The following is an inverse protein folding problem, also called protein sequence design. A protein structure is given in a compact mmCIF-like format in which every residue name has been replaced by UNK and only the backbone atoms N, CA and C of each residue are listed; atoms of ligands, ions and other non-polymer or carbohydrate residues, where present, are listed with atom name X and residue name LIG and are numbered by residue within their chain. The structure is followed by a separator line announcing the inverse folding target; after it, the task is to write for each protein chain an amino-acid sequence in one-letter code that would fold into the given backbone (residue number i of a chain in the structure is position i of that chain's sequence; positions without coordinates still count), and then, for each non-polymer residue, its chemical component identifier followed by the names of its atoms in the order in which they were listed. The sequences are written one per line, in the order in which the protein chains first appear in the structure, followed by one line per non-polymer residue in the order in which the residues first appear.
data_IF_394358324179
#
_entry.id   IF_394358324179
#
_cell.length_a   1.000
_cell.length_b   1.000
_cell.length_c   1.000
_cell.angle_alpha   90.00
_cell.angle_beta   90.00
_cell.angle_gamma   90.00
#
_symmetry.space_group_name_H-M   'P 1'
#
loop_
_entity.id
_entity.type
_entity.pdbx_description
1 polymer ?
#
# COMPACT_ATOMS: atom_id res chain seq x y z
N UNK A 1 -6.98 -24.18 13.27
CA UNK A 1 -5.00 -25.07 13.72
C UNK A 1 -5.04 -25.43 14.70
N UNK A 2 -4.27 -26.59 14.57
CA UNK A 2 -3.48 -27.46 15.63
C UNK A 2 -2.70 -26.74 16.39
N UNK A 3 -2.63 -27.35 17.74
CA UNK A 3 -1.61 -26.45 18.66
C UNK A 3 -0.21 -26.24 18.56
N UNK A 4 0.33 -27.01 17.71
CA UNK A 4 1.49 -26.85 17.76
C UNK A 4 1.96 -26.04 16.03
N UNK A 5 0.96 -26.02 15.39
CA UNK A 5 0.96 -24.86 14.46
C UNK A 5 0.89 -23.38 14.66
N UNK A 6 -0.40 -23.29 15.66
CA UNK A 6 -0.46 -22.01 16.31
C UNK A 6 0.96 -21.49 17.17
N UNK A 7 1.38 -22.55 17.95
CA UNK A 7 2.81 -22.50 18.30
C UNK A 7 3.80 -21.78 17.46
N UNK A 8 3.83 -22.48 16.18
CA UNK A 8 4.93 -21.90 15.35
C UNK A 8 4.37 -20.23 15.02
N UNK A 9 3.01 -20.25 14.61
CA UNK A 9 2.66 -19.08 14.07
C UNK A 9 2.76 -17.71 14.97
N UNK A 10 2.72 -18.31 16.56
CA UNK A 10 2.87 -17.09 17.32
C UNK A 10 4.80 -16.85 17.23
N UNK A 11 5.44 -17.71 17.11
CA UNK A 11 7.01 -17.39 17.32
C UNK A 11 7.64 -16.89 15.79
N UNK A 12 6.92 -16.99 14.71
CA UNK A 12 7.03 -15.79 13.40
C UNK A 12 6.79 -15.25 13.57
N UNK A 13 5.82 -14.52 14.40
CA UNK A 13 4.89 -13.38 15.01
C UNK A 13 6.21 -12.29 15.82
N UNK A 14 6.74 -13.10 16.72
CA UNK A 14 7.31 -12.37 17.48
C UNK A 14 8.82 -12.53 17.05
N UNK A 15 9.44 -13.06 16.12
CA UNK A 15 10.50 -13.27 15.29
C UNK A 15 10.82 -11.89 14.22
N UNK A 16 9.47 -11.53 14.07
CA UNK A 16 8.83 -10.21 12.81
C UNK A 16 8.88 -8.83 13.52
N UNK A 17 7.52 -9.42 14.53
CA UNK A 17 7.56 -7.36 14.92
C UNK A 17 8.60 -7.07 16.08
N UNK A 18 9.60 -7.84 16.63
CA UNK A 18 10.93 -7.21 17.53
C UNK A 18 11.54 -6.56 16.50
N UNK A 19 12.09 -7.20 15.24
CA UNK A 19 13.09 -6.22 14.64
C UNK A 19 12.45 -4.71 13.90
N UNK A 20 10.90 -4.96 13.46
CA UNK A 20 10.22 -3.84 13.38
C UNK A 20 10.35 -2.86 14.16
N UNK A 21 9.66 -3.13 15.53
CA UNK A 21 9.61 -2.19 16.05
C UNK A 21 11.00 -1.75 16.21
N UNK A 22 12.57 -2.27 16.48
CA UNK A 22 13.66 -1.97 16.73
C UNK A 22 13.81 -0.74 15.28
N UNK A 23 13.55 -1.25 14.23
CA UNK A 23 13.90 -0.28 12.86
C UNK A 23 12.81 0.66 13.10
N UNK A 24 11.78 0.79 13.67
CA UNK A 24 11.03 2.05 14.03
C UNK A 24 11.66 3.22 14.97
N UNK A 25 12.43 2.95 16.04
CA UNK A 25 13.10 3.45 17.21
C UNK A 25 14.51 4.00 16.51
N UNK A 26 15.45 3.16 15.55
CA UNK A 26 16.34 3.70 14.97
C UNK A 26 16.12 4.49 14.34
N UNK A 27 15.19 4.34 13.43
CA UNK A 27 14.84 5.41 12.38
C UNK A 27 14.45 7.07 12.95
N UNK A 28 13.29 6.76 14.12
CA UNK A 28 13.35 7.40 14.99
C UNK A 28 14.45 8.51 15.70
N UNK A 29 15.32 7.93 15.95
CA UNK A 29 16.63 8.37 16.54
C UNK A 29 17.26 9.08 14.95
N UNK A 30 17.55 8.69 14.00
CA UNK A 30 17.97 9.21 12.74
C UNK A 30 17.39 10.73 12.53
N UNK A 31 15.89 10.52 12.56
CA UNK A 31 15.03 11.66 12.38
C UNK A 31 15.76 12.89 13.45
N UNK A 32 15.46 12.34 14.69
CA UNK A 32 16.34 13.45 15.71
C UNK A 32 17.37 13.97 15.62
N UNK A 33 18.46 12.89 15.03
CA UNK A 33 19.62 13.26 14.84
C UNK A 33 19.99 14.33 13.85
N UNK A 34 19.28 14.45 12.60
CA UNK A 34 19.04 14.93 11.35
C UNK A 34 18.84 15.99 11.59
N UNK A 35 17.92 16.37 12.25
CA UNK A 35 16.65 17.66 12.93
C UNK A 35 17.58 18.08 13.93
N UNK A 36 18.50 17.41 14.86
CA UNK A 36 19.12 18.58 15.78
C UNK A 36 20.27 19.56 15.04
N UNK A 37 20.80 19.71 14.49
CA UNK A 37 21.62 20.49 14.80
C UNK A 37 21.44 21.73 13.68
N UNK A 38 20.20 21.85 13.60
CA UNK A 38 19.54 23.04 12.26
C UNK A 38 19.04 24.11 13.49
N UNK A 39 19.07 23.90 14.71
CA UNK A 39 18.31 24.21 16.03
C UNK A 39 16.87 24.67 14.96
N UNK A 40 16.56 24.36 14.70
CA UNK A 40 14.90 24.50 13.81
C UNK A 40 14.09 23.05 13.51
N UNK A 41 13.98 22.80 14.81
CA UNK A 41 12.78 21.92 15.26
C UNK A 41 11.14 22.62 14.26
N UNK A 42 11.72 22.06 12.89
CA UNK A 42 10.51 22.43 11.94
C UNK A 42 9.27 21.16 12.04
N UNK A 43 8.92 21.76 13.62
CA UNK A 43 8.01 20.18 13.69
C UNK A 43 6.86 19.72 12.57
N UNK A 44 6.46 20.71 11.67
CA UNK A 44 6.39 19.72 10.49
C UNK A 44 6.53 19.30 9.27
N UNK A 45 8.07 18.89 9.31
CA UNK A 45 9.04 18.01 8.67
C UNK A 45 9.49 16.85 9.15
N UNK A 46 9.84 17.07 10.68
CA UNK A 46 10.10 15.56 11.49
C UNK A 46 8.43 14.96 11.70
N UNK A 47 7.40 15.72 12.00
CA UNK A 47 6.28 14.54 11.75
C UNK A 47 5.98 14.23 10.86
N UNK A 48 6.18 14.51 9.77
CA UNK A 48 5.96 14.51 8.25
C UNK A 48 6.91 13.00 8.01
N UNK A 49 8.33 13.23 8.47
CA UNK A 49 8.97 12.28 8.23
C UNK A 49 9.14 11.10 8.87
N UNK A 50 8.49 10.99 10.27
CA UNK A 50 8.33 9.83 10.95
C UNK A 50 6.62 9.35 10.92
N UNK A 51 5.89 9.73 10.15
CA UNK A 51 4.90 9.52 9.19
C UNK A 51 4.88 8.31 8.30
N UNK A 52 6.05 8.85 7.63
CA UNK A 52 6.78 8.14 6.16
C UNK A 52 7.24 7.30 6.63
N UNK A 53 7.77 7.25 7.96
CA UNK A 53 9.22 6.17 8.24
C UNK A 53 7.95 4.69 8.99
N UNK A 54 6.94 5.29 9.50
CA UNK A 54 5.77 4.49 10.42
C UNK A 54 5.02 3.76 8.99
N UNK A 55 4.69 4.58 7.70
CA UNK A 55 4.40 3.71 6.60
C UNK A 55 5.06 2.48 6.10
N UNK A 56 6.52 3.04 6.08
CA UNK A 56 7.62 1.68 5.56
C UNK A 56 7.66 0.79 6.43
N UNK A 57 7.44 1.16 7.48
CA UNK A 57 7.95 0.06 8.55
C UNK A 57 6.32 -0.93 8.60
N UNK A 58 5.72 -0.39 8.73
CA UNK A 58 3.99 -1.25 8.67
C UNK A 58 3.26 -1.75 7.81
N UNK A 59 4.13 -1.15 6.27
CA UNK A 59 3.93 -2.01 5.13
C UNK A 59 4.98 -2.72 4.89
N UNK A 60 6.01 -2.71 5.37
CA UNK A 60 7.16 -3.86 5.29
C UNK A 60 7.00 -5.03 6.44
N UNK A 61 6.25 -4.49 7.64
CA UNK A 61 6.05 -5.44 8.37
C UNK A 61 4.61 -6.63 7.49
N UNK A 62 3.48 -5.92 7.31
CA UNK A 62 2.23 -6.63 6.82
C UNK A 62 2.97 -7.71 5.73
N UNK A 63 3.82 -7.47 4.94
CA UNK A 63 4.43 -8.37 3.94
C UNK A 63 5.42 -9.48 4.70
N UNK A 64 6.34 -9.11 5.46
CA UNK A 64 6.96 -10.08 6.46
C UNK A 64 6.20 -11.01 7.77
N UNK A 65 4.87 -10.73 7.40
CA UNK A 65 4.27 -11.25 8.43
C UNK A 65 3.24 -12.31 7.60
N UNK A 66 2.43 -11.86 6.48
CA UNK A 66 1.65 -12.69 5.60
C UNK A 66 2.49 -13.48 5.13
N UNK A 67 3.62 -13.49 4.97
CA UNK A 67 4.35 -14.69 3.91
C UNK A 67 5.01 -15.87 4.98
N UNK A 68 5.75 -15.30 5.86
CA UNK A 68 5.97 -16.08 7.19
C UNK A 68 4.68 -16.99 7.78
N UNK A 69 3.67 -16.17 7.88
CA UNK A 69 2.42 -16.99 8.91
C UNK A 69 1.89 -17.63 7.18
N UNK A 70 1.80 -17.72 5.98
CA UNK A 70 0.89 -18.23 5.22
C UNK A 70 2.04 -19.52 4.43
N UNK A 71 3.20 -19.39 4.76
CA UNK A 71 4.28 -20.22 4.73
C UNK A 71 4.06 -21.91 6.01
N UNK A 72 3.25 -21.22 6.87
CA UNK A 72 2.78 -22.30 8.13
C UNK A 72 1.20 -23.00 8.55
N UNK A 73 0.77 -21.90 8.09
CA UNK A 73 -0.60 -21.99 8.12
C UNK A 73 -1.44 -20.79 7.11
N UNK A 74 -2.41 -21.50 6.37
CA UNK A 74 -3.29 -20.62 5.67
C UNK A 74 -4.87 -20.43 6.24
N UNK A 75 -5.13 -21.15 7.17
CA UNK A 75 -6.41 -21.13 8.47
C UNK A 75 -6.79 -19.17 8.44
N UNK A 76 -7.73 -19.15 8.74
CA UNK A 76 -8.04 -17.82 9.11
C UNK A 76 -7.55 -17.50 10.29
N UNK A 77 -7.75 -18.65 11.22
CA UNK A 77 -7.21 -18.14 12.47
C UNK A 77 -5.94 -17.89 12.73
N UNK A 78 -5.05 -18.03 11.56
CA UNK A 78 -3.62 -18.04 11.73
C UNK A 78 -3.48 -16.12 10.77
N UNK A 79 -4.38 -15.62 10.24
CA UNK A 79 -4.89 -14.61 9.86
C UNK A 79 -5.41 -13.86 11.05
N UNK A 80 -5.86 -14.12 11.66
CA UNK A 80 -6.53 -13.49 12.64
C UNK A 80 -5.40 -13.25 13.66
N UNK A 81 -4.29 -14.30 13.93
CA UNK A 81 -3.17 -13.65 14.73
C UNK A 81 -2.37 -12.64 14.17
N UNK A 82 -2.22 -12.31 12.90
CA UNK A 82 -2.09 -10.96 12.10
C UNK A 82 -2.18 -10.22 12.22
N UNK A 83 -3.43 -10.03 12.39
CA UNK A 83 -4.70 -8.99 12.45
C UNK A 83 -4.30 -8.35 14.17
N UNK A 84 -4.37 -9.43 14.95
CA UNK A 84 -3.90 -8.62 16.20
C UNK A 84 -2.75 -8.22 16.56
N UNK A 85 -1.35 -8.68 16.04
CA UNK A 85 -0.54 -8.81 15.92
C UNK A 85 -0.02 -6.84 15.41
N UNK A 86 -0.53 -6.94 14.09
CA UNK A 86 -1.02 -5.52 13.68
C UNK A 86 -1.61 -4.46 14.17
N UNK A 87 -2.37 -4.73 14.65
CA UNK A 87 -3.37 -3.94 16.08
C UNK A 87 -2.18 -3.33 16.89
N UNK A 88 -1.63 -4.23 17.47
CA UNK A 88 -0.73 -4.25 18.66
C UNK A 88 0.95 -2.91 18.30
N UNK A 89 0.55 -3.48 17.21
CA UNK A 89 1.94 -2.76 16.35
C UNK A 89 1.69 -0.82 16.31
N UNK A 90 0.38 -0.95 15.73
CA UNK A 90 -0.28 0.12 15.02
C UNK A 90 -0.51 1.15 16.46
N UNK A 91 -0.75 0.45 17.74
CA UNK A 91 -1.12 1.30 19.14
C UNK A 91 0.69 1.64 19.74
N UNK A 92 1.44 0.89 19.30
CA UNK A 92 3.18 1.13 19.56
C UNK A 92 3.43 2.49 18.77
N UNK A 93 2.62 2.51 17.16
CA UNK A 93 3.13 3.34 16.27
C UNK A 93 2.43 5.18 17.11
N UNK A 94 1.14 4.46 17.25
CA UNK A 94 0.26 6.11 17.73
C UNK A 94 1.09 6.53 19.04
N UNK A 95 1.82 5.74 19.49
CA UNK A 95 2.73 6.10 21.38
C UNK A 95 3.27 7.07 20.88
N UNK A 96 4.40 6.51 19.73
CA UNK A 96 5.46 6.96 19.12
C UNK A 96 5.38 8.06 18.22
N UNK A 97 4.02 8.39 17.64
CA UNK A 97 3.74 9.60 16.94
C UNK A 97 3.48 10.54 18.16
N UNK A 98 2.78 10.33 19.27
CA UNK A 98 2.39 11.35 19.96
C UNK A 98 3.34 11.88 20.79
N UNK A 99 4.64 11.01 21.02
CA UNK A 99 5.74 11.41 21.49
C UNK A 99 6.72 11.94 20.54
N UNK A 100 6.48 11.98 19.03
CA UNK A 100 7.65 12.97 18.29
C UNK A 100 6.57 14.23 18.59
N UNK A 101 5.06 14.40 18.03
CA UNK A 101 4.73 15.59 18.26
C UNK A 101 5.26 16.04 19.47
N UNK A 102 4.57 15.89 20.56
CA UNK A 102 5.32 16.25 21.71
C UNK A 102 6.55 16.86 22.05
N UNK A 103 7.54 16.57 21.65
CA UNK A 103 8.72 17.01 21.35
C UNK A 103 9.04 18.11 20.49
N UNK A 104 8.29 18.02 19.18
CA UNK A 104 8.42 18.96 18.00
C UNK A 104 7.62 19.87 18.25
N UNK A 105 6.68 20.24 19.65
CA UNK A 105 6.13 21.16 19.88
C UNK A 105 6.45 21.87 21.12
N UNK A 106 7.92 21.52 21.59
CA UNK A 106 8.20 21.88 22.63
C UNK A 106 8.23 21.90 24.32
N UNK A 107 7.18 20.73 23.61
CA UNK A 107 6.49 19.78 25.52
C UNK A 107 5.40 20.45 26.03
N UNK A 108 4.39 21.49 24.97
CA UNK A 108 3.30 22.05 25.04
C UNK A 108 2.49 21.00 24.23
N UNK A 109 1.42 20.79 24.91
CA UNK A 109 0.31 20.09 24.43
C UNK A 109 -0.55 21.16 23.41
N UNK A 110 -0.37 21.21 22.51
CA UNK A 110 -0.70 22.69 21.55
C UNK A 110 -1.70 21.61 20.44
N UNK A 111 -3.17 22.26 19.96
CA UNK A 111 -3.91 21.74 19.32
C UNK A 111 -3.36 22.18 17.81
N UNK A 112 -2.06 22.62 17.86
CA UNK A 112 -1.90 23.58 16.31
C UNK A 112 -2.15 22.83 15.31
N UNK A 113 -2.38 23.31 13.89
CA UNK A 113 -2.45 22.91 12.79
C UNK A 113 -1.50 21.46 12.27
N UNK A 114 0.11 21.73 12.38
CA UNK A 114 0.32 20.55 12.08
C UNK A 114 0.67 19.37 13.22
N UNK A 115 0.02 19.62 14.58
CA UNK A 115 -0.40 18.25 14.82
C UNK A 115 -2.04 17.73 14.26
N UNK A 116 -2.73 18.05 14.16
CA UNK A 116 -4.37 17.85 13.78
C UNK A 116 -3.95 17.12 11.93
N UNK A 117 -3.20 18.18 10.98
CA UNK A 117 -2.47 17.08 9.88
C UNK A 117 -1.79 15.82 9.94
N UNK A 118 -0.98 16.15 11.00
CA UNK A 118 0.04 14.85 11.40
C UNK A 118 -1.07 13.37 11.70
N UNK A 119 -2.08 13.69 12.22
CA UNK A 119 -2.88 12.77 13.02
C UNK A 119 -3.88 12.46 11.48
N UNK A 120 -3.95 13.16 11.08
CA UNK A 120 -5.47 13.11 9.58
C UNK A 120 -4.32 12.29 8.96
N UNK A 121 -3.20 12.71 8.32
CA UNK A 121 -2.32 11.89 7.54
C UNK A 121 -1.87 10.36 7.89
N UNK A 122 -1.71 10.40 9.32
CA UNK A 122 -1.90 9.13 10.06
C UNK A 122 -2.72 7.84 10.12
N UNK A 123 -4.38 8.29 10.19
CA UNK A 123 -5.10 8.12 10.22
C UNK A 123 -5.88 7.33 8.85
N UNK A 124 -5.35 8.53 7.47
CA UNK A 124 -5.37 7.94 6.42
C UNK A 124 -4.13 6.54 6.35
N UNK A 125 -3.45 6.72 6.53
CA UNK A 125 -2.27 5.74 6.56
C UNK A 125 -2.81 4.08 6.96
N UNK A 126 -3.38 3.91 8.36
CA UNK A 126 -4.19 3.16 8.93
C UNK A 126 -5.13 2.51 7.87
N UNK A 127 -5.84 3.35 7.11
CA UNK A 127 -6.51 3.08 6.45
C UNK A 127 -6.28 2.45 5.30
N UNK A 128 -5.31 2.48 4.44
CA UNK A 128 -4.45 2.22 3.40
C UNK A 128 -3.75 0.73 3.82
N UNK A 129 -3.66 0.48 5.41
CA UNK A 129 -2.90 -0.74 6.05
C UNK A 129 -4.11 -1.74 6.29
N UNK A 130 -4.98 -1.27 6.96
CA UNK A 130 -6.02 -2.17 6.74
C UNK A 130 -7.05 -2.68 5.37
N UNK A 131 -6.87 -1.70 4.28
CA UNK A 131 -7.44 -2.17 3.28
C UNK A 131 -6.23 -3.27 2.55
N UNK A 132 -4.64 -3.36 2.63
CA UNK A 132 -3.67 -4.06 2.44
C UNK A 132 -3.80 -5.25 3.07
N UNK A 133 -3.87 -5.24 4.36
CA UNK A 133 -4.27 -6.69 4.86
C UNK A 133 -5.74 -7.18 4.86
N UNK A 134 -6.00 -6.77 4.40
CA UNK A 134 -7.97 -7.62 3.90
C UNK A 134 -7.57 -8.17 2.37
N UNK A 135 -6.74 -7.62 1.62
CA UNK A 135 -6.10 -8.19 0.57
C UNK A 135 -5.17 -9.28 1.00
N UNK A 136 -4.36 -8.87 1.76
CA UNK A 136 -3.98 -10.21 2.22
C UNK A 136 -4.89 -12.07 2.83
N UNK A 137 -5.86 -11.23 3.44
CA UNK A 137 -6.71 -12.42 3.85
C UNK A 137 -7.26 -13.12 2.99
N UNK A 138 -7.29 -12.88 1.56
CA UNK A 138 -7.77 -13.81 0.72
C UNK A 138 -7.11 -15.30 0.40
N UNK A 139 -5.45 -14.84 0.71
CA UNK A 139 -4.61 -15.74 0.64
C UNK A 139 -4.56 -17.13 2.20
N UNK A 140 -5.41 -16.57 2.58
CA UNK A 140 -6.11 -17.58 4.33
C UNK A 140 -7.11 -18.33 4.10
N UNK A 141 -8.05 -17.39 3.37
CA UNK A 141 -9.01 -17.96 2.61
C UNK A 141 -8.89 -19.18 2.18
N UNK A 142 -8.58 -20.52 2.14
CA UNK A 142 -8.64 -21.71 1.55
C UNK A 142 -9.62 -21.64 0.35
N UNK A 143 -9.45 -21.54 -0.71
CA UNK A 143 -9.90 -21.86 -1.60
C UNK A 143 -10.62 -22.66 -1.56
N UNK A 144 -12.30 -22.72 -1.47
CA UNK A 144 -13.12 -23.94 -1.35
C UNK A 144 -12.24 -25.20 -1.98
N UNK A 145 -12.58 -26.31 -1.70
CA UNK A 145 -12.17 -27.56 -2.22
C UNK A 145 -13.36 -27.98 -3.28
N UNK A 146 -13.06 -27.06 -4.03
CA UNK A 146 -14.43 -26.85 -5.22
C UNK A 146 -14.40 -27.95 -5.78
N UNK A 147 -14.70 -29.24 -6.05
CA UNK A 147 -14.59 -30.38 -6.53
C UNK A 147 -13.41 -31.25 -7.43
N UNK A 148 -12.78 -31.67 -6.78
CA UNK A 148 -11.75 -32.79 -7.58
C UNK A 148 -13.10 -32.99 -9.21
N UNK A 149 -12.40 -32.34 -9.83
CA UNK A 149 -12.79 -32.62 -11.46
C UNK A 149 -12.05 -34.07 -11.41
N UNK A 150 -12.95 -34.93 -11.60
CA UNK A 150 -12.71 -36.05 -11.90
C UNK A 150 -12.56 -35.97 -13.21
N UNK A 151 -10.79 -37.13 -14.23
CA UNK A 151 -10.64 -36.69 -15.03
C UNK A 151 -11.94 -37.35 -15.72
N UNK A 152 -12.53 -36.22 -16.30
CA UNK A 152 -13.40 -36.69 -17.98
C UNK A 152 -12.70 -37.14 -19.14
N UNK A 153 -12.91 -38.73 -19.46
CA UNK A 153 -12.11 -39.25 -20.31
C UNK A 153 -12.33 -37.77 -21.79
N UNK A 154 -11.29 -38.19 -22.69
CA UNK A 154 -11.08 -37.00 -23.70
C UNK A 154 -12.53 -37.25 -24.77
N UNK A 155 -13.19 -36.15 -24.54
CA UNK A 155 -14.01 -36.11 -25.93
C UNK A 155 -13.35 -35.00 -26.84
N UNK A 156 -12.53 -35.84 -28.04
CA UNK A 156 -12.42 -35.38 -29.03
C UNK A 156 -13.40 -34.38 -30.03
N UNK A 157 -13.35 -32.86 -29.80
CA UNK A 157 -14.32 -31.96 -30.56
C UNK A 157 -13.31 -31.00 -31.13
N UNK A 158 -13.64 -30.88 -32.60
CA UNK A 158 -12.47 -29.57 -33.07
C UNK A 158 -12.48 -28.32 -32.85
N UNK A 159 -11.41 -27.59 -32.86
CA UNK A 159 -11.54 -26.77 -32.73
C UNK A 159 -12.78 -25.33 -33.18
N UNK A 160 -13.49 -25.23 -32.27
CA UNK A 160 -14.49 -23.75 -32.33
C UNK A 160 -13.70 -22.47 -31.92
N UNK A 161 -13.57 -21.99 -33.14
CA UNK A 161 -13.03 -20.56 -32.94
C UNK A 161 -13.68 -19.93 -31.90
N UNK A 162 -13.97 -19.41 -30.93
CA UNK A 162 -14.53 -18.92 -29.87
C UNK A 162 -13.78 -17.26 -29.70
N UNK A 163 -14.06 -16.42 -30.68
CA UNK A 163 -13.36 -14.73 -30.08
C UNK A 163 -13.09 -14.73 -28.48
N UNK A 164 -11.80 -14.62 -28.13
CA UNK A 164 -11.32 -14.38 -26.64
C UNK A 164 -11.91 -12.84 -26.61
N UNK A 165 -13.14 -12.96 -26.01
CA UNK A 165 -13.71 -11.80 -25.13
C UNK A 165 -13.75 -11.56 -23.91
N UNK A 166 -12.19 -12.11 -23.55
CA UNK A 166 -11.31 -12.17 -21.85
C UNK A 166 -9.79 -11.32 -21.84
N UNK A 167 -10.08 -9.70 -22.44
CA UNK A 167 -9.05 -9.12 -22.17
C UNK A 167 -7.87 -9.73 -20.69
N UNK A 168 -7.16 -10.08 -20.90
CA UNK A 168 -5.86 -9.72 -19.74
C UNK A 168 -6.77 -9.14 -19.04
N UNK A 169 -6.27 -9.45 -17.48
CA UNK A 169 -6.83 -8.29 -16.08
C UNK A 169 -5.19 -7.32 -16.17
N UNK A 170 -5.98 -6.26 -16.75
CA UNK A 170 -4.36 -5.08 -17.20
C UNK A 170 -4.86 -4.38 -15.71
N UNK A 171 -5.56 -4.32 -14.68
CA UNK A 171 -6.13 -3.59 -13.40
C UNK A 171 -4.32 -3.43 -13.03
N UNK A 172 -3.67 -4.60 -12.93
CA UNK A 172 -2.38 -3.94 -12.41
C UNK A 172 -1.20 -3.45 -13.10
N UNK A 173 -1.43 -2.62 -14.79
CA UNK A 173 -0.79 -2.29 -15.26
C UNK A 173 -1.48 -0.95 -15.24
N UNK A 174 -2.51 -1.04 -15.08
CA UNK A 174 -3.61 0.42 -14.60
C UNK A 174 -3.01 1.34 -13.90
N UNK A 175 -2.83 0.52 -12.78
CA UNK A 175 -2.27 0.79 -11.34
C UNK A 175 -0.43 1.48 -11.40
N UNK A 176 0.19 1.08 -12.19
CA UNK A 176 1.63 1.20 -12.46
C UNK A 176 1.47 2.47 -13.24
N UNK A 177 0.75 2.67 -14.61
CA UNK A 177 0.54 3.79 -15.51
C UNK A 177 0.17 4.85 -14.81
N UNK A 178 -0.88 4.74 -13.54
CA UNK A 178 -1.55 5.88 -12.88
C UNK A 178 -0.29 6.55 -12.10
N UNK A 179 0.63 5.79 -11.40
CA UNK A 179 1.39 5.85 -10.76
C UNK A 179 2.49 6.59 -11.75
N UNK A 180 3.29 6.19 -12.77
CA UNK A 180 4.17 7.29 -13.33
C UNK A 180 3.47 8.67 -14.12
N UNK A 181 2.40 8.52 -14.59
CA UNK A 181 1.51 9.84 -14.93
C UNK A 181 1.74 10.52 -13.71
N UNK A 182 0.94 10.38 -12.25
CA UNK A 182 1.12 11.23 -11.61
C UNK A 182 2.35 11.54 -11.35
N UNK A 183 3.25 11.13 -11.35
CA UNK A 183 4.62 11.01 -11.30
C UNK A 183 5.53 12.13 -12.02
N UNK A 184 4.99 12.11 -13.24
CA UNK A 184 5.32 13.74 -13.70
C UNK A 184 4.84 14.40 -14.22
N UNK A 185 3.08 13.81 -13.85
CA UNK A 185 2.29 15.66 -13.42
C UNK A 185 3.23 16.67 -12.12
N UNK A 186 3.57 15.93 -11.27
CA UNK A 186 4.08 16.28 -10.05
C UNK A 186 5.31 16.91 -10.09
N UNK A 187 6.18 15.96 -10.95
CA UNK A 187 7.85 16.85 -11.33
C UNK A 187 7.61 17.91 -12.14
N UNK A 188 6.68 18.33 -13.16
CA UNK A 188 6.15 19.20 -13.62
C UNK A 188 6.90 18.74 -15.42
N UNK A 189 7.40 17.23 -15.55
CA UNK A 189 7.81 16.70 -16.55
C UNK A 189 6.54 16.37 -17.81
N UNK A 190 5.02 16.28 -17.09
CA UNK A 190 4.17 15.99 -18.20
C UNK A 190 3.29 17.86 -17.50
N UNK A 191 3.10 18.41 -18.71
CA UNK A 191 2.52 19.73 -18.40
C UNK A 191 1.61 19.61 -19.59
N UNK A 192 0.03 19.07 -18.89
CA UNK A 192 -0.57 18.66 -20.59
C UNK A 192 -1.37 19.71 -20.21
N UNK A 193 -1.90 20.79 -21.97
CA UNK A 193 -2.28 21.80 -22.34
C UNK A 193 -3.87 21.18 -22.63
N UNK A 194 -3.94 20.17 -23.38
CA UNK A 194 -4.88 19.48 -23.60
C UNK A 194 -5.10 18.00 -23.27
N UNK A 195 -6.29 17.66 -23.49
CA UNK A 195 -6.41 16.19 -23.12
C UNK A 195 -5.48 15.00 -24.07
N UNK A 196 -5.56 15.60 -25.10
CA UNK A 196 -4.81 14.41 -25.77
C UNK A 196 -3.19 14.36 -25.24
N UNK A 197 -2.79 15.60 -24.75
CA UNK A 197 -1.27 15.37 -24.11
C UNK A 197 -1.24 14.07 -22.87
N UNK A 198 -2.42 14.27 -22.46
CA UNK A 198 -2.84 12.52 -21.33
C UNK A 198 -2.49 11.91 -21.65
N UNK A 199 -3.38 11.63 -23.15
CA UNK A 199 -3.47 10.13 -23.46
C UNK A 199 -2.03 9.79 -24.88
N UNK A 200 -1.50 10.56 -24.93
CA UNK A 200 -0.31 10.59 -25.45
C UNK A 200 0.95 9.93 -24.22
N UNK A 201 0.98 10.72 -23.33
CA UNK A 201 1.44 9.74 -21.91
C UNK A 201 0.98 8.73 -21.31
N UNK A 202 -0.38 8.88 -21.31
CA UNK A 202 -0.42 7.25 -20.78
C UNK A 202 -0.17 5.54 -22.00
N UNK A 203 -0.39 6.20 -23.20
CA UNK A 203 0.00 5.60 -24.21
C UNK A 203 1.50 5.21 -24.37
N UNK A 204 2.70 5.88 -24.08
CA UNK A 204 3.81 5.94 -23.42
C UNK A 204 4.25 5.24 -22.44
N UNK A 205 3.57 5.39 -21.60
CA UNK A 205 3.36 4.76 -19.99
C UNK A 205 3.26 3.10 -20.72
N UNK A 206 2.40 2.73 -21.42
CA UNK A 206 1.87 1.68 -21.08
C UNK A 206 2.64 0.64 -22.49
N UNK A 207 3.20 1.22 -23.42
CA UNK A 207 4.51 0.89 -24.36
C UNK A 207 5.26 0.44 -23.63
N UNK A 208 5.58 1.47 -22.51
CA UNK A 208 7.43 1.28 -22.03
C UNK A 208 6.96 -0.36 -21.50
N UNK A 209 6.03 -0.79 -20.44
CA UNK A 209 5.66 -1.60 -19.87
C UNK A 209 5.34 -3.05 -21.06
N UNK A 210 4.99 -2.70 -22.18
CA UNK A 210 5.06 -3.94 -23.22
C UNK A 210 3.73 -4.22 -23.30
N UNK A 211 2.72 -3.30 -23.04
CA UNK A 211 1.17 -3.61 -22.64
C UNK A 211 0.37 -2.89 -23.75
N UNK A 212 -0.20 -3.97 -24.31
CA UNK A 212 -1.34 -3.41 -25.71
C UNK A 212 -2.78 -3.04 -24.92
N UNK A 213 -3.26 -1.87 -24.88
CA UNK A 213 -4.09 -1.42 -24.37
C UNK A 213 -5.04 -0.87 -25.16
N UNK A 214 -6.35 -1.33 -25.62
CA UNK A 214 -7.14 -1.03 -26.76
C UNK A 214 -7.75 0.87 -26.07
N UNK A 215 -7.07 1.42 -27.49
CA UNK A 215 -7.83 3.05 -27.88
C UNK A 215 -8.84 3.40 -26.74
N UNK A 216 -9.78 3.28 -27.10
CA UNK A 216 -11.25 3.44 -26.29
C UNK A 216 -10.69 3.68 -24.39
N UNK A 217 -10.32 2.38 -24.36
CA UNK A 217 -10.07 2.37 -22.80
C UNK A 217 -9.04 3.41 -22.13
N UNK A 218 -7.86 3.47 -22.93
CA UNK A 218 -7.20 5.00 -22.60
C UNK A 218 -7.64 6.09 -22.42
N UNK A 219 -8.27 6.51 -23.87
CA UNK A 219 -8.83 8.21 -23.75
C UNK A 219 -9.84 8.13 -22.99
N UNK A 220 -10.88 6.98 -22.70
CA UNK A 220 -12.09 7.28 -21.62
C UNK A 220 -11.10 7.51 -20.29
N UNK A 221 -9.84 7.05 -19.56
CA UNK A 221 -9.12 7.22 -18.65
C UNK A 221 -8.37 8.42 -18.91
N UNK A 222 -7.89 8.65 -20.15
CA UNK A 222 -7.39 10.39 -19.91
C UNK A 222 -8.31 11.36 -19.95
N UNK A 223 -9.65 11.16 -20.27
CA UNK A 223 -10.53 12.21 -20.35
C UNK A 223 -11.24 12.53 -18.43
N UNK A 224 -10.82 11.42 -17.84
CA UNK A 224 -11.67 11.59 -16.47
C UNK A 224 -10.22 12.37 -15.55
N UNK A 225 -8.86 11.80 -16.48
CA UNK A 225 -7.56 12.79 -15.48
C UNK A 225 -8.12 13.84 -15.84
N UNK A 226 -8.24 14.78 -17.28
CA UNK A 226 -7.97 15.79 -18.06
C UNK A 226 -9.19 16.70 -16.90
N UNK A 227 -10.65 16.27 -16.66
CA UNK A 227 -11.45 16.87 -15.85
C UNK A 227 -10.68 17.25 -14.57
N UNK A 228 -10.96 16.02 -13.91
CA UNK A 228 -9.87 16.44 -12.56
C UNK A 228 -8.68 18.08 -12.80
N UNK A 229 -7.60 17.72 -13.76
CA UNK A 229 -6.69 18.70 -14.04
C UNK A 229 -7.47 19.90 -14.28
N UNK A 230 -8.34 19.94 -15.10
CA UNK A 230 -9.04 21.41 -14.95
C UNK A 230 -9.92 21.69 -14.05
N UNK A 231 -10.64 21.16 -13.78
CA UNK A 231 -11.06 21.56 -12.09
C UNK A 231 -10.13 22.01 -11.09
N UNK A 232 -8.68 21.47 -10.72
CA UNK A 232 -8.10 22.20 -10.14
C UNK A 232 -7.44 23.15 -10.78
N UNK A 233 -7.24 23.58 -12.02
CA UNK A 233 -6.52 24.80 -12.36
C UNK A 233 -7.81 26.37 -12.05
N UNK A 234 -9.19 25.85 -12.33
CA UNK A 234 -10.30 26.79 -12.02
C UNK A 234 -10.44 27.28 -10.68
N UNK A 235 -9.93 26.56 -9.56
CA UNK A 235 -10.27 26.83 -8.22
C UNK A 235 -8.51 27.63 -7.67
#
# INVERSE_FOLDING_TARGET
MDATARAQVRHALEAVEGPARKAVLEGKSALYSEYSPVGLFHASILVKGAVRLFETEMEALIVALTDNVSAISKDMEAFAMIAECLTRFDRFLVTELDEIILKASGGKKTDGSVHRTAKANFVEAQARWRRQLEIHRFSFVGMPVGRSLEPTEASTAAPSTTKNRGGKPLAAHWDAMWADIAFQLWNGDLQPTKQADVTTAMFASLTAMEVDAGQTAVTDRARAIWQRIEATRLS
#
